data_IF_732574879286
#
_entry.id   IF_732574879286
#
_cell.length_a   1.000
_cell.length_b   1.000
_cell.length_c   1.000
_cell.angle_alpha   90.00
_cell.angle_beta   90.00
_cell.angle_gamma   90.00
#
_symmetry.space_group_name_H-M   'P 1'
#
loop_
_entity.id
_entity.type
_entity.pdbx_description
1 polymer ?
#
# COMPACT_ATOMS: atom_id res chain seq x y z
N UNK A 1 2.51 6.72 12.92
CA UNK A 1 3.14 5.32 11.86
C UNK A 1 3.97 5.93 11.06
N UNK A 2 4.83 5.64 10.17
CA UNK A 2 5.40 5.45 8.87
C UNK A 2 5.55 4.77 7.68
N UNK A 3 4.90 5.26 6.21
CA UNK A 3 4.36 4.38 5.99
C UNK A 3 5.48 5.00 4.52
N UNK A 4 6.24 3.98 3.66
CA UNK A 4 7.01 3.82 2.85
C UNK A 4 6.35 3.81 1.47
N UNK A 5 6.41 4.80 0.87
CA UNK A 5 5.47 4.46 -0.82
C UNK A 5 6.77 4.46 -1.63
N UNK A 6 6.77 3.41 -2.52
CA UNK A 6 7.08 2.86 -3.01
C UNK A 6 6.58 2.66 -4.49
N UNK A 7 6.89 3.80 -5.98
CA UNK A 7 6.16 3.60 -7.32
C UNK A 7 6.79 1.45 -7.39
N UNK A 8 5.64 1.23 -8.22
CA UNK A 8 5.44 -0.27 -8.97
C UNK A 8 6.26 -0.18 -9.92
N UNK A 9 6.54 -1.47 -10.25
CA UNK A 9 7.54 -1.90 -10.96
C UNK A 9 7.41 -1.45 -12.31
N UNK A 10 6.22 -1.49 -12.71
CA UNK A 10 5.15 -2.06 -13.71
C UNK A 10 5.03 -0.42 -14.41
N UNK A 11 4.61 0.69 -13.13
CA UNK A 11 4.69 2.23 -13.23
C UNK A 11 6.31 2.99 -13.59
N UNK A 12 7.03 2.26 -13.08
CA UNK A 12 8.56 3.03 -13.60
C UNK A 12 8.73 2.42 -15.34
N UNK A 13 8.73 1.07 -15.27
CA UNK A 13 8.66 0.99 -16.65
C UNK A 13 7.77 1.57 -17.49
N UNK A 14 6.86 1.98 -17.33
CA UNK A 14 5.99 2.78 -17.77
C UNK A 14 6.12 4.32 -18.51
N UNK A 15 6.52 5.30 -17.04
CA UNK A 15 7.41 6.17 -17.40
C UNK A 15 7.95 6.38 -17.69
N UNK A 16 9.10 5.69 -17.81
CA UNK A 16 10.33 5.27 -18.75
C UNK A 16 10.65 4.66 -20.13
N UNK A 17 9.28 3.97 -20.38
CA UNK A 17 9.24 3.45 -21.52
C UNK A 17 10.06 2.30 -21.45
N UNK A 18 10.79 1.67 -20.54
CA UNK A 18 11.16 0.51 -20.40
C UNK A 18 10.37 -0.86 -20.84
N UNK A 19 11.04 -1.98 -21.77
CA UNK A 19 10.35 -3.47 -21.21
C UNK A 19 10.84 -4.21 -19.67
N UNK A 20 9.86 -4.48 -19.17
CA UNK A 20 10.75 -5.17 -18.15
C UNK A 20 10.99 -6.38 -18.08
N UNK A 21 11.19 -6.91 -19.36
CA UNK A 21 11.90 -8.35 -19.45
C UNK A 21 13.18 -7.90 -20.54
N UNK A 22 13.62 -6.78 -21.21
CA UNK A 22 14.56 -6.18 -21.25
C UNK A 22 15.71 -5.79 -20.46
N UNK A 23 14.96 -5.22 -19.35
CA UNK A 23 15.59 -4.31 -18.31
C UNK A 23 16.38 -5.06 -16.87
N UNK A 24 17.29 -4.35 -16.23
CA UNK A 24 17.90 -5.51 -15.38
C UNK A 24 16.69 -4.77 -13.99
N UNK A 25 16.82 -5.98 -13.43
CA UNK A 25 15.82 -6.04 -12.08
C UNK A 25 16.93 -4.94 -10.93
N UNK A 26 17.77 -5.11 -10.91
CA UNK A 26 18.91 -3.94 -9.89
C UNK A 26 18.37 -2.93 -10.69
N UNK A 27 18.44 -2.43 -11.53
CA UNK A 27 18.33 -0.99 -11.97
C UNK A 27 16.90 -0.58 -11.62
N UNK A 28 15.99 -0.98 -11.64
CA UNK A 28 14.26 -1.16 -11.51
C UNK A 28 14.35 -0.90 -10.46
N UNK A 29 15.12 -1.67 -9.65
CA UNK A 29 15.15 -1.77 -7.78
C UNK A 29 15.62 -0.46 -7.40
N UNK A 30 16.63 -0.32 -7.88
CA UNK A 30 17.39 1.10 -7.35
C UNK A 30 16.43 2.24 -7.51
N UNK A 31 16.28 2.29 -9.08
CA UNK A 31 14.81 3.60 -9.42
C UNK A 31 13.58 3.39 -8.35
N UNK A 32 13.24 2.47 -7.94
CA UNK A 32 12.19 2.27 -7.12
C UNK A 32 12.39 2.95 -5.81
N UNK A 33 13.88 2.79 -5.18
CA UNK A 33 14.04 3.34 -4.05
C UNK A 33 14.64 4.73 -4.04
N UNK A 34 15.05 5.03 -5.31
CA UNK A 34 15.21 6.74 -5.56
C UNK A 34 13.74 7.78 -5.34
N UNK A 35 12.78 6.96 -5.91
CA UNK A 35 11.46 7.79 -6.20
C UNK A 35 10.35 7.13 -4.96
N UNK A 36 10.73 6.40 -3.73
CA UNK A 36 10.30 6.22 -2.79
C UNK A 36 10.60 7.59 -1.65
N UNK A 37 9.10 7.46 -1.00
CA UNK A 37 9.04 8.56 0.07
C UNK A 37 8.22 8.31 0.93
N UNK A 38 8.48 8.72 2.71
CA UNK A 38 7.14 8.47 3.60
C UNK A 38 6.98 9.86 3.43
N UNK A 39 5.36 8.99 4.41
CA UNK A 39 4.66 9.34 4.67
C UNK A 39 4.54 9.60 6.43
N UNK A 40 3.87 10.30 7.31
CA UNK A 40 3.24 10.25 8.58
C UNK A 40 1.87 9.96 8.70
N UNK A 41 1.19 9.36 9.15
CA UNK A 41 0.26 8.70 9.19
C UNK A 41 0.00 8.58 10.49
N UNK A 42 -1.04 9.64 11.39
CA UNK A 42 -1.32 9.66 13.34
C UNK A 42 -2.65 8.77 13.56
N UNK A 43 -2.65 8.31 14.68
CA UNK A 43 -3.70 8.02 14.86
C UNK A 43 -5.28 8.18 14.65
N UNK A 44 -6.38 7.60 13.84
CA UNK A 44 -7.54 8.14 13.63
C UNK A 44 -7.42 8.79 12.28
N UNK A 45 -6.08 9.05 11.60
CA UNK A 45 -5.98 9.53 10.00
C UNK A 45 -6.52 8.48 8.90
N UNK A 46 -7.01 9.20 7.76
CA UNK A 46 -6.84 8.44 6.79
C UNK A 46 -5.75 8.77 6.11
N UNK A 47 -5.34 7.48 4.95
CA UNK A 47 -4.22 7.75 3.37
C UNK A 47 -4.64 6.90 2.51
N UNK A 48 -4.00 7.45 1.51
CA UNK A 48 -4.18 6.76 0.41
C UNK A 48 -2.68 6.22 -0.40
N UNK A 49 -2.66 5.01 -0.49
CA UNK A 49 -1.57 4.71 -2.06
C UNK A 49 -2.34 4.69 -3.25
N UNK A 50 -1.48 6.16 -3.94
CA UNK A 50 -1.98 5.81 -5.57
C UNK A 50 -2.15 4.59 -6.16
N UNK A 51 -2.70 4.52 -7.20
CA UNK A 51 -2.91 3.37 -7.92
C UNK A 51 -1.32 2.83 -8.65
N UNK A 52 -0.40 3.30 -8.64
CA UNK A 52 1.02 3.27 -9.18
C UNK A 52 1.75 3.02 -7.94
N UNK A 53 1.25 3.01 -6.78
CA UNK A 53 2.19 2.66 -5.36
C UNK A 53 2.31 1.80 -4.89
N UNK A 54 3.04 1.16 -3.84
CA UNK A 54 2.66 0.45 -2.98
C UNK A 54 3.11 0.69 -1.57
N UNK A 55 2.55 0.37 -0.27
CA UNK A 55 3.21 1.50 1.04
C UNK A 55 3.46 0.23 1.72
N UNK A 56 4.60 0.28 2.07
CA UNK A 56 5.66 -0.67 3.24
C UNK A 56 5.56 0.13 4.64
N UNK A 57 4.89 -0.22 5.38
CA UNK A 57 4.65 0.18 6.86
C UNK A 57 6.02 -0.07 7.60
N UNK A 58 6.94 0.80 8.20
CA UNK A 58 8.31 0.64 8.69
C UNK A 58 8.00 0.53 10.11
N UNK A 59 8.30 -1.29 10.47
CA UNK A 59 7.90 -1.62 11.45
C UNK A 59 9.52 -1.19 12.36
N UNK A 60 8.15 0.10 13.49
CA UNK A 60 9.10 0.54 14.85
C UNK A 60 8.47 -0.23 16.03
N UNK A 61 8.89 -2.13 16.17
CA UNK A 61 8.61 -2.69 16.65
C UNK A 61 7.06 -3.39 17.11
N UNK A 62 5.83 -2.57 16.55
CA UNK A 62 4.76 -3.18 16.76
C UNK A 62 4.31 -3.75 15.35
N UNK A 63 3.62 -4.91 15.65
CA UNK A 63 2.68 -5.46 14.32
C UNK A 63 1.45 -4.39 13.90
N UNK A 64 1.05 -3.97 12.99
CA UNK A 64 -0.12 -3.49 12.30
C UNK A 64 -0.83 -4.86 11.76
N UNK A 65 -2.19 -4.79 12.06
CA UNK A 65 -3.31 -5.40 11.77
C UNK A 65 -3.97 -4.88 10.67
N UNK A 66 -4.07 -5.45 9.15
CA UNK A 66 -5.60 -5.31 8.44
C UNK A 66 -7.05 -5.99 8.84
N UNK A 67 -7.40 -5.05 9.63
CA UNK A 67 -9.18 -5.03 9.07
C UNK A 67 -9.86 -5.08 7.77
N UNK A 68 -10.77 -5.89 7.26
CA UNK A 68 -11.73 -5.89 6.35
C UNK A 68 -12.67 -6.25 6.43
N UNK A 69 -13.63 -5.50 6.23
CA UNK A 69 -15.06 -6.07 6.14
C UNK A 69 -15.56 -6.93 5.36
N UNK A 70 -15.72 -7.86 5.89
CA UNK A 70 -16.13 -9.47 5.11
C UNK A 70 -17.96 -9.60 5.09
N UNK A 71 -18.42 -9.24 6.02
CA UNK A 71 -19.96 -9.10 6.03
C UNK A 71 -20.22 -7.98 6.59
N UNK A 72 -20.90 -6.73 5.83
CA UNK A 72 -21.47 -5.49 6.27
C UNK A 72 -23.33 -5.72 6.91
N UNK A 73 -23.51 -7.05 6.83
CA UNK A 73 -24.84 -7.33 7.53
C UNK A 73 -25.11 -7.54 9.18
N UNK A 74 -23.65 -8.25 9.63
CA UNK A 74 -22.97 -8.76 10.77
C UNK A 74 -22.01 -8.05 11.23
N UNK A 75 -21.56 -6.72 10.61
CA UNK A 75 -20.36 -6.07 11.16
C UNK A 75 -19.22 -7.24 11.16
N UNK A 76 -19.17 -8.09 10.35
CA UNK A 76 -18.14 -8.96 10.30
C UNK A 76 -17.07 -8.66 9.56
N UNK A 77 -15.54 -8.50 10.54
CA UNK A 77 -14.46 -7.78 10.55
C UNK A 77 -13.24 -9.44 10.35
N UNK A 78 -12.39 -9.23 9.42
CA UNK A 78 -11.68 -10.34 8.97
C UNK A 78 -9.92 -9.25 9.89
N UNK A 79 -9.26 -10.60 10.91
CA UNK A 79 -8.06 -9.44 11.39
C UNK A 79 -7.01 -10.33 10.86
N UNK A 80 -6.31 -9.76 9.95
CA UNK A 80 -4.72 -9.97 9.01
C UNK A 80 -3.85 -9.88 9.81
N UNK A 81 -2.24 -10.03 9.81
CA UNK A 81 -1.16 -9.53 10.50
C UNK A 81 -0.51 -8.79 8.92
N UNK A 82 -0.32 -7.33 8.57
CA UNK A 82 0.48 -7.00 7.33
C UNK A 82 2.10 -7.71 7.68
N UNK A 83 2.20 -8.59 6.82
CA UNK A 83 3.45 -9.13 6.69
C UNK A 83 4.30 -8.56 5.39
N UNK A 84 3.60 -8.21 4.29
CA UNK A 84 3.80 -7.83 2.66
C UNK A 84 3.51 -5.90 2.47
N UNK A 85 3.49 -5.82 1.24
CA UNK A 85 3.70 -4.19 1.49
C UNK A 85 1.98 -4.01 1.22
N UNK A 86 1.22 -2.80 1.55
CA UNK A 86 -0.06 -2.77 0.87
C UNK A 86 -0.45 -2.16 -0.44
N UNK A 87 -1.36 -3.16 -0.84
CA UNK A 87 -1.29 -2.67 -2.28
C UNK A 87 -1.99 -1.00 -2.57
N UNK A 88 -2.38 -0.79 -3.62
CA UNK A 88 -2.85 0.87 -3.74
C UNK A 88 -4.26 0.93 -2.87
N UNK A 89 -4.78 2.09 -2.29
CA UNK A 89 -6.50 1.83 -1.90
C UNK A 89 -6.68 3.02 -0.95
N UNK A 90 -7.41 2.90 -0.52
CA UNK A 90 -7.62 3.86 1.18
C UNK A 90 -7.52 3.33 2.13
N UNK A 91 -6.79 3.76 2.94
CA UNK A 91 -6.86 3.24 4.38
C UNK A 91 -7.14 3.94 5.56
N UNK A 92 -7.26 3.73 6.68
CA UNK A 92 -7.53 4.37 7.95
C UNK A 92 -6.44 3.69 9.24
N UNK A 93 -5.98 4.46 10.00
CA UNK A 93 -5.23 4.15 10.92
C UNK A 93 -6.33 4.18 12.12
N UNK A 94 -6.10 3.40 12.80
CA UNK A 94 -6.93 3.23 13.90
C UNK A 94 -6.05 2.58 15.20
N UNK A 95 -5.07 2.91 15.68
CA UNK A 95 -4.29 2.75 16.69
C UNK A 95 -3.17 1.80 15.96
N UNK A 96 -3.21 0.69 16.44
CA UNK A 96 -2.26 -0.37 15.56
C UNK A 96 -2.52 -1.35 14.51
N UNK A 97 -4.26 -0.73 14.16
CA UNK A 97 -5.01 -1.71 13.26
C UNK A 97 -5.64 -0.57 12.51
N UNK A 98 -4.87 -1.03 11.43
CA UNK A 98 -5.35 -0.51 9.80
C UNK A 98 -6.52 -0.52 9.39
N UNK A 99 -7.42 -0.55 8.74
CA UNK A 99 -9.00 -0.13 8.75
C UNK A 99 -8.68 -0.02 6.78
N UNK A 100 -8.98 -1.35 5.72
CA UNK A 100 -8.95 -0.72 4.52
C UNK A 100 -10.85 -0.59 4.21
N UNK A 101 -10.81 1.09 3.89
CA UNK A 101 -12.08 1.66 3.42
C UNK A 101 -12.02 1.14 2.21
N UNK A 102 -12.57 -0.09 1.75
CA UNK A 102 -12.40 -0.07 0.44
C UNK A 102 -13.39 0.65 -0.16
N UNK A 103 -12.99 1.91 -0.67
CA UNK A 103 -13.63 2.87 -1.54
C UNK A 103 -13.89 2.16 -2.82
N UNK A 104 -15.51 1.84 -3.24
CA UNK A 104 -15.97 1.14 -4.10
C UNK A 104 -15.12 0.70 -5.42
N UNK A 105 -14.61 -0.21 -5.74
CA UNK A 105 -14.46 -0.83 -6.57
C UNK A 105 -15.21 -0.32 -7.96
N UNK A 106 -14.58 0.72 -8.56
CA UNK A 106 -15.17 0.96 -9.76
C UNK A 106 -14.89 -0.26 -10.55
N UNK A 107 -15.72 -1.43 -10.72
CA UNK A 107 -15.73 -2.35 -11.58
C UNK A 107 -15.55 -1.75 -13.05
N UNK A 108 -14.19 -1.89 -13.25
CA UNK A 108 -13.64 -1.51 -15.00
C UNK A 108 -13.96 -2.46 -15.63
N UNK A 109 -15.26 -2.24 -16.31
CA UNK A 109 -15.94 -2.76 -17.35
C UNK A 109 -14.82 -3.54 -18.69
#
# INVERSE_FOLDING_TARGET
MFVLMMPTIESICEDYGLDYNDTNEEELLEQQGLEAYHIEVNDGESFEIPQCFTGRIEQDEQNYYKKVLVDEDMDYYEREVIQDDLPSGLYQLDKDEITVKQIYQTDVF
#
